data_IF_320318960969
#
_entry.id   IF_320318960969
#
_cell.length_a   1.000
_cell.length_b   1.000
_cell.length_c   1.000
_cell.angle_alpha   90.00
_cell.angle_beta   90.00
_cell.angle_gamma   90.00
#
_symmetry.space_group_name_H-M   'P 1'
#
loop_
_entity.id
_entity.type
_entity.pdbx_description
1 polymer ?
#
# COMPACT_ATOMS: atom_id res chain seq x y z
N UNK A 1 -0.77 -24.48 3.04
CA UNK A 1 -1.37 -25.06 1.74
C UNK A 1 -0.59 -24.92 0.78
N UNK A 2 0.29 -25.98 0.13
CA UNK A 2 1.05 -26.09 -0.76
C UNK A 2 0.41 -25.24 -2.40
N UNK A 3 1.38 -24.25 -2.92
CA UNK A 3 1.03 -23.90 -3.90
C UNK A 3 1.14 -22.26 -3.48
N UNK A 4 1.08 -21.54 -2.77
CA UNK A 4 0.87 -20.62 -1.99
C UNK A 4 1.59 -19.59 -3.11
N UNK A 5 0.98 -18.07 -3.49
CA UNK A 5 1.37 -17.25 -3.91
C UNK A 5 1.56 -15.95 -2.89
N UNK A 6 2.69 -15.87 -3.12
CA UNK A 6 3.53 -14.41 -1.89
C UNK A 6 3.53 -13.12 -2.90
N UNK A 7 2.86 -12.32 -3.02
CA UNK A 7 3.33 -11.20 -3.62
C UNK A 7 3.58 -10.12 -2.86
N UNK A 8 5.07 -9.68 -3.33
CA UNK A 8 5.49 -8.29 -2.47
C UNK A 8 5.52 -7.03 -3.53
N UNK A 9 5.12 -6.24 -2.71
CA UNK A 9 5.13 -5.10 -2.95
C UNK A 9 5.77 -3.89 -2.68
N UNK A 10 6.47 -4.06 -1.48
CA UNK A 10 7.84 -3.74 -0.71
C UNK A 10 8.87 -3.15 -1.41
N UNK A 11 9.46 -2.16 -0.65
CA UNK A 11 10.70 -1.63 -1.55
C UNK A 11 11.91 -2.27 -0.74
N UNK A 12 13.00 -2.70 -1.38
CA UNK A 12 13.75 -3.58 -0.85
C UNK A 12 15.18 -2.78 -0.90
N UNK A 13 15.52 -2.09 0.16
CA UNK A 13 17.29 -1.13 0.18
C UNK A 13 18.30 -1.93 0.08
N UNK A 14 18.25 -2.93 0.13
CA UNK A 14 19.41 -3.62 0.04
C UNK A 14 19.44 -4.15 -1.54
N UNK A 15 21.12 -4.28 -1.47
CA UNK A 15 21.75 -4.85 -3.37
C UNK A 15 21.09 -5.92 -3.76
N UNK A 16 20.63 -7.24 -2.26
CA UNK A 16 19.69 -8.44 -2.46
C UNK A 16 19.64 -9.31 -1.24
N UNK A 17 18.41 -9.66 -1.48
CA UNK A 17 17.80 -10.70 -0.45
C UNK A 17 17.80 -11.89 0.08
N UNK A 18 18.02 -12.25 0.83
CA UNK A 18 17.96 -14.35 0.52
C UNK A 18 16.63 -14.78 0.49
N UNK A 19 16.56 -15.68 -0.38
CA UNK A 19 15.38 -16.71 -0.78
C UNK A 19 15.06 -18.00 0.23
N UNK A 20 14.60 -18.49 0.79
CA UNK A 20 14.15 -19.72 1.01
C UNK A 20 13.97 -20.85 0.17
N UNK A 21 14.97 -21.09 -1.35
CA UNK A 21 14.34 -21.48 -2.40
C UNK A 21 14.05 -23.23 -2.18
N UNK A 22 14.70 -23.76 -1.29
CA UNK A 22 14.50 -25.40 -0.92
C UNK A 22 13.00 -25.54 -0.29
N UNK A 23 12.78 -24.37 0.24
CA UNK A 23 11.35 -24.23 1.32
C UNK A 23 10.22 -23.84 -0.03
N UNK A 24 10.41 -23.59 -0.76
CA UNK A 24 9.70 -22.47 -1.83
C UNK A 24 9.21 -24.09 -2.56
N UNK A 25 10.69 -24.64 -3.15
CA UNK A 25 10.52 -25.69 -3.46
C UNK A 25 9.57 -26.64 -2.98
N UNK A 26 9.50 -27.53 -1.89
CA UNK A 26 8.88 -28.41 -1.18
C UNK A 26 7.50 -27.56 -1.05
N UNK A 27 6.95 -26.39 -0.87
CA UNK A 27 5.95 -26.23 -0.90
C UNK A 27 5.35 -25.47 -2.15
N UNK A 28 5.68 -25.68 -3.54
CA UNK A 28 5.59 -25.31 -4.64
C UNK A 28 4.85 -23.71 -4.44
N UNK A 29 5.85 -22.72 -3.50
CA UNK A 29 5.52 -21.78 -3.52
C UNK A 29 5.93 -20.36 -4.41
N UNK A 30 5.16 -19.59 -4.81
CA UNK A 30 5.22 -18.60 -6.12
C UNK A 30 6.18 -16.97 -5.25
N UNK A 31 6.74 -16.54 -5.53
CA UNK A 31 7.27 -15.41 -4.94
C UNK A 31 7.23 -14.06 -6.40
N UNK A 32 6.15 -13.02 -6.52
CA UNK A 32 5.81 -12.15 -7.29
C UNK A 32 6.36 -11.20 -6.60
N UNK A 33 6.59 -9.97 -7.03
CA UNK A 33 8.22 -9.15 -6.59
C UNK A 33 7.62 -7.98 -7.69
N UNK A 34 7.35 -6.35 -7.55
CA UNK A 34 7.36 -5.67 -8.56
C UNK A 34 6.52 -4.11 -8.03
N UNK A 35 6.67 -3.65 -8.34
CA UNK A 35 5.61 -1.76 -8.14
C UNK A 35 4.72 -2.22 -8.61
N UNK A 36 3.63 -1.40 -7.39
CA UNK A 36 1.66 -1.85 -7.95
C UNK A 36 1.48 -1.31 -9.19
N UNK A 37 0.39 -2.22 -9.97
CA UNK A 37 0.49 -1.03 -11.32
C UNK A 37 -1.00 -0.68 -10.54
N UNK A 38 -1.37 0.32 -9.70
CA UNK A 38 -2.95 0.62 -9.45
C UNK A 38 -3.91 1.20 -10.66
N UNK A 39 -3.17 1.59 -11.71
CA UNK A 39 -4.24 2.33 -12.62
C UNK A 39 -5.36 0.71 -12.94
N UNK A 40 -4.88 -0.42 -13.12
CA UNK A 40 -5.21 -1.19 -13.95
C UNK A 40 -6.48 -1.37 -13.12
N UNK A 41 -6.68 -1.37 -11.71
CA UNK A 41 -7.51 -1.71 -10.44
C UNK A 41 -8.47 -0.55 -10.26
N UNK A 42 -7.92 0.69 -10.37
CA UNK A 42 -8.73 1.84 -9.84
C UNK A 42 -9.95 1.89 -10.20
N UNK A 43 -10.72 1.92 -11.50
CA UNK A 43 -11.77 1.63 -11.59
C UNK A 43 -12.76 0.79 -10.29
N UNK A 44 -12.65 -0.31 -10.53
CA UNK A 44 -13.02 -0.82 -9.00
C UNK A 44 -12.92 -1.02 -7.77
N UNK A 45 -11.68 -0.46 -7.36
CA UNK A 45 -11.45 0.24 -6.68
C UNK A 45 -12.56 1.19 -6.51
N UNK A 46 -12.57 2.34 -7.26
CA UNK A 46 -13.64 3.70 -6.80
C UNK A 46 -14.91 3.02 -6.92
N UNK A 47 -15.67 2.12 -7.34
CA UNK A 47 -16.48 1.76 -7.05
C UNK A 47 -16.98 1.07 -5.63
N UNK A 48 -15.99 0.38 -5.13
CA UNK A 48 -15.84 -0.37 -3.80
C UNK A 48 -16.01 0.63 -3.10
N UNK A 49 -15.36 2.23 -2.93
CA UNK A 49 -15.74 3.04 -2.03
C UNK A 49 -17.05 3.78 -2.21
N UNK A 50 -17.13 4.18 -3.52
CA UNK A 50 -18.76 4.44 -3.55
C UNK A 50 -19.97 3.28 -3.19
N UNK A 51 -19.92 2.33 -3.22
CA UNK A 51 -20.84 1.30 -2.25
C UNK A 51 -20.59 1.34 -1.39
N UNK A 52 -20.13 2.14 -0.28
CA UNK A 52 -18.80 1.87 0.94
C UNK A 52 -18.55 0.88 1.70
N UNK A 53 -18.08 -0.32 0.55
CA UNK A 53 -17.88 -1.25 1.28
C UNK A 53 -16.25 -1.27 1.28
N UNK A 54 -15.61 -0.46 0.66
CA UNK A 54 -14.32 -0.12 1.25
C UNK A 54 -14.30 1.54 1.77
N UNK A 55 -13.49 1.75 3.08
CA UNK A 55 -13.79 2.71 3.58
C UNK A 55 -12.56 3.03 3.91
N UNK A 56 -11.84 4.17 2.91
CA UNK A 56 -9.90 4.31 3.11
C UNK A 56 -9.78 4.87 3.99
N UNK A 57 -10.61 6.45 4.57
CA UNK A 57 -10.65 7.46 5.45
C UNK A 57 -10.43 6.82 6.97
N UNK A 58 -10.29 5.61 7.48
CA UNK A 58 -10.22 4.96 8.31
C UNK A 58 -8.97 4.00 8.53
N UNK A 59 -8.13 4.58 7.37
CA UNK A 59 -6.50 4.11 8.10
C UNK A 59 -6.07 5.32 8.32
N UNK A 60 -6.89 6.63 8.08
CA UNK A 60 -6.05 8.37 8.01
C UNK A 60 -5.66 8.18 9.65
N UNK A 61 -4.78 8.21 10.14
CA UNK A 61 -3.78 8.50 11.00
C UNK A 61 -3.97 9.98 11.75
N UNK A 62 -3.46 11.03 10.44
CA UNK A 62 -3.24 12.25 10.67
C UNK A 62 -4.36 13.18 9.73
N UNK A 63 -4.97 14.29 10.60
CA UNK A 63 -5.65 14.86 8.79
C UNK A 63 -5.23 16.16 9.66
N UNK A 64 -4.32 17.19 8.47
CA UNK A 64 -3.96 18.10 8.58
C UNK A 64 -4.45 19.10 7.81
N UNK A 65 -3.95 20.97 7.54
CA UNK A 65 -3.84 21.67 6.95
C UNK A 65 -2.82 22.09 6.10
N UNK A 66 -3.12 22.36 4.27
CA UNK A 66 -2.12 22.31 3.96
C UNK A 66 -0.87 23.30 4.37
N UNK A 67 -0.99 24.22 4.91
CA UNK A 67 -0.14 25.26 5.73
C UNK A 67 0.69 24.41 7.01
N UNK A 68 0.35 23.60 7.64
CA UNK A 68 0.75 22.39 8.56
C UNK A 68 1.49 21.14 8.21
N UNK A 69 1.46 21.26 6.95
CA UNK A 69 1.86 20.05 6.52
C UNK A 69 3.24 19.55 6.60
N UNK A 70 4.27 20.54 6.52
CA UNK A 70 5.74 19.88 6.87
C UNK A 70 5.48 19.30 8.45
N UNK A 71 5.00 20.45 9.56
CA UNK A 71 4.51 19.37 10.98
C UNK A 71 4.12 17.84 10.70
N UNK A 72 2.81 17.83 9.75
CA UNK A 72 1.93 16.70 10.06
C UNK A 72 2.58 15.53 9.28
N UNK A 73 3.91 15.46 8.62
CA UNK A 73 4.83 14.60 7.89
C UNK A 73 5.67 14.09 8.79
N UNK A 74 6.19 14.95 9.72
CA UNK A 74 7.16 14.35 10.71
C UNK A 74 6.51 13.83 11.68
N UNK A 75 5.41 13.70 12.03
CA UNK A 75 5.10 13.09 12.94
C UNK A 75 5.31 11.42 12.73
N UNK A 76 5.33 11.13 13.82
CA UNK A 76 5.68 9.59 14.24
C UNK A 76 4.01 8.58 14.05
N UNK A 77 3.25 8.43 12.54
CA UNK A 77 2.23 8.29 12.35
C UNK A 77 2.22 7.11 11.11
N UNK A 78 1.04 6.57 10.87
CA UNK A 78 1.07 5.35 9.53
C UNK A 78 0.29 6.52 8.68
N UNK A 79 -1.01 6.89 8.51
CA UNK A 79 -1.29 7.61 7.23
C UNK A 79 -1.57 9.01 7.30
N UNK A 80 -0.61 9.88 6.98
CA UNK A 80 -0.87 11.59 7.06
C UNK A 80 -2.19 11.77 5.83
N UNK A 81 -2.72 12.23 5.97
CA UNK A 81 -4.00 13.03 4.76
C UNK A 81 -3.65 14.51 5.07
N UNK A 82 -3.84 15.32 4.32
CA UNK A 82 -3.01 16.56 4.77
C UNK A 82 -4.45 17.31 3.20
N UNK A 83 -5.23 18.48 3.38
CA UNK A 83 -6.27 18.92 2.87
C UNK A 83 -6.13 20.45 2.99
N UNK A 84 -7.00 21.24 1.83
CA UNK A 84 -6.95 22.37 1.28
C UNK A 84 -8.06 22.52 0.68
N UNK A 85 -8.75 24.02 0.63
CA UNK A 85 -10.14 24.29 0.09
C UNK A 85 -10.09 23.49 -1.42
N UNK A 86 -10.78 24.03 -2.37
CA UNK A 86 -10.56 23.70 -4.03
C UNK A 86 -10.32 25.40 -4.28
N UNK A 87 -9.57 25.05 -5.87
CA UNK A 87 -9.16 26.24 -6.13
C UNK A 87 -10.38 26.45 -7.08
N UNK A 88 -11.55 25.54 -7.45
CA UNK A 88 -12.47 25.62 -8.46
C UNK A 88 -13.65 25.72 -7.77
#
# INVERSE_FOLDING_TARGET
APGGFCTSVGYYFQKGVSIPLMQMYANCSTLHTGISHPRADLPELLELIKSNKFQPAKITTVLSNWEDAHEAFLERTTKVIVHRPSIF
#
